data_IF_629364697209
#
_entry.id   IF_629364697209
#
_cell.length_a   1.000
_cell.length_b   1.000
_cell.length_c   1.000
_cell.angle_alpha   90.00
_cell.angle_beta   90.00
_cell.angle_gamma   90.00
#
_symmetry.space_group_name_H-M   'P 1'
#
loop_
_entity.id
_entity.type
_entity.pdbx_description
1 polymer ?
#
# COMPACT_ATOMS: atom_id res chain seq x y z
N UNK A 1 14.28 35.14 15.33
CA UNK A 1 13.33 35.49 13.91
C UNK A 1 13.57 33.84 13.63
N UNK A 2 12.77 33.10 13.22
CA UNK A 2 12.95 31.93 12.46
C UNK A 2 12.79 32.57 10.63
N UNK A 3 12.75 33.82 11.09
CA UNK A 3 12.63 34.47 9.38
C UNK A 3 13.71 35.26 9.71
N UNK A 4 14.77 34.92 9.21
CA UNK A 4 16.21 36.40 9.26
C UNK A 4 16.56 36.52 7.95
N UNK A 5 16.74 37.62 7.66
CA UNK A 5 16.93 38.43 5.70
C UNK A 5 17.56 37.57 5.30
N UNK A 6 18.55 36.84 5.63
CA UNK A 6 19.79 35.86 5.07
C UNK A 6 19.56 34.67 4.56
N UNK A 7 18.46 34.21 5.44
CA UNK A 7 17.52 33.00 4.79
C UNK A 7 16.65 33.15 3.77
N UNK A 8 15.88 34.46 3.59
CA UNK A 8 14.73 34.93 2.69
C UNK A 8 15.00 34.27 1.04
N UNK A 9 16.40 34.26 0.74
CA UNK A 9 16.18 33.80 -0.44
C UNK A 9 16.24 31.97 -0.59
N UNK A 10 17.09 31.78 -0.01
CA UNK A 10 16.77 29.93 0.37
C UNK A 10 15.19 29.60 1.04
N UNK A 11 14.53 30.40 1.38
CA UNK A 11 13.32 30.39 1.87
C UNK A 11 12.44 29.79 0.25
N UNK A 12 12.45 31.50 -0.73
CA UNK A 12 11.86 31.10 -1.70
C UNK A 12 12.24 30.04 -2.52
N UNK A 13 13.62 29.58 -2.35
CA UNK A 13 14.02 28.43 -3.40
C UNK A 13 13.11 27.19 -2.84
N UNK A 14 13.16 27.05 -1.82
CA UNK A 14 12.57 25.69 -0.62
C UNK A 14 11.17 25.61 -1.54
N UNK A 15 10.17 26.92 -1.35
CA UNK A 15 8.92 26.81 -1.55
C UNK A 15 8.85 26.89 -3.31
N UNK A 16 9.33 27.38 -4.00
CA UNK A 16 9.34 26.71 -5.55
C UNK A 16 9.48 25.34 -5.46
N UNK A 17 10.54 24.66 -4.98
CA UNK A 17 11.13 23.34 -5.50
C UNK A 17 9.66 22.45 -4.81
N UNK A 18 9.25 23.32 -3.79
CA UNK A 18 7.87 22.66 -3.35
C UNK A 18 6.64 22.61 -4.40
N UNK A 19 6.38 23.77 -4.71
CA UNK A 19 5.53 24.26 -5.57
C UNK A 19 5.83 22.96 -7.12
N UNK A 20 6.57 23.10 -7.67
CA UNK A 20 7.00 22.54 -8.37
C UNK A 20 6.78 20.72 -8.36
N UNK A 21 7.26 20.14 -7.07
CA UNK A 21 7.16 19.06 -6.58
C UNK A 21 5.67 18.39 -6.47
N UNK A 22 4.83 19.34 -6.41
CA UNK A 22 3.22 19.33 -6.33
C UNK A 22 2.91 18.62 -4.65
N UNK A 23 1.88 19.29 -4.47
CA UNK A 23 1.40 18.14 -3.58
C UNK A 23 1.14 16.73 -3.25
N UNK A 24 2.09 16.16 -2.24
CA UNK A 24 1.87 14.30 -2.25
C UNK A 24 0.23 14.49 -2.28
N UNK A 25 -0.26 13.00 -2.46
CA UNK A 25 -1.69 12.66 -2.84
C UNK A 25 -1.82 11.90 -1.33
N UNK A 26 -2.75 12.51 -0.83
CA UNK A 26 -3.35 11.84 0.43
C UNK A 26 -4.58 11.29 -0.13
N UNK A 27 -4.40 9.80 0.03
CA UNK A 27 -5.35 8.66 -0.44
C UNK A 27 -5.10 7.54 1.34
N UNK A 28 -6.72 7.76 1.81
CA UNK A 28 -7.11 7.19 3.05
C UNK A 28 -6.04 7.68 4.20
N UNK A 29 -5.95 8.74 4.52
CA UNK A 29 -5.44 9.82 5.86
C UNK A 29 -3.61 9.61 5.74
N UNK A 30 -3.35 8.91 4.99
CA UNK A 30 -1.95 8.90 4.50
C UNK A 30 -1.28 9.31 3.20
N UNK A 31 -0.27 10.74 3.60
CA UNK A 31 0.47 11.06 2.73
C UNK A 31 1.16 9.93 2.22
N UNK A 32 1.22 9.53 0.45
CA UNK A 32 1.96 8.69 -0.40
C UNK A 32 3.18 10.09 -0.58
N UNK A 33 4.46 9.03 -1.08
CA UNK A 33 5.48 9.59 -1.30
C UNK A 33 4.94 9.79 -2.55
N UNK A 34 5.94 10.76 -3.94
CA UNK A 34 5.87 10.64 -5.06
C UNK A 34 6.37 9.48 -6.14
N UNK A 35 5.67 8.72 -6.25
CA UNK A 35 5.76 7.42 -6.74
C UNK A 35 5.18 6.13 -6.15
N UNK A 36 4.75 6.50 -4.37
CA UNK A 36 4.05 5.44 -4.19
C UNK A 36 2.21 5.25 -4.64
N UNK A 37 2.06 3.73 -5.60
CA UNK A 37 0.62 3.95 -5.81
C UNK A 37 -0.21 3.92 -4.53
N UNK A 38 -1.29 4.74 -4.69
CA UNK A 38 -2.29 4.33 -3.75
C UNK A 38 -3.10 3.50 -4.11
N UNK A 39 -2.75 1.85 -3.53
CA UNK A 39 -3.41 0.88 -3.83
C UNK A 39 -4.86 1.10 -2.47
N UNK A 40 -5.56 1.64 -3.06
CA UNK A 40 -7.12 1.66 -2.42
C UNK A 40 -7.16 -0.12 -2.11
N UNK A 41 -7.44 -0.32 -0.94
CA UNK A 41 -7.64 -1.86 -0.41
C UNK A 41 -8.77 -1.51 0.04
N UNK A 42 -10.04 -2.32 -0.64
CA UNK A 42 -11.44 -2.29 -0.12
C UNK A 42 -11.03 -3.29 1.17
N UNK A 43 -11.07 -2.69 2.10
CA UNK A 43 -11.20 -3.68 3.24
C UNK A 43 -12.34 -5.08 3.16
N UNK A 44 -13.59 -4.27 2.58
CA UNK A 44 -14.49 -5.77 2.20
C UNK A 44 -14.03 -6.75 1.38
N UNK A 45 -12.96 -6.62 0.36
CA UNK A 45 -12.91 -7.07 -0.54
C UNK A 45 -11.59 -8.13 -0.02
N UNK A 46 -11.01 -7.60 0.65
CA UNK A 46 -9.76 -8.27 1.43
C UNK A 46 -10.04 -9.29 2.17
N UNK A 47 -11.22 -9.22 3.09
CA UNK A 47 -11.61 -9.50 4.37
C UNK A 47 -12.23 -10.63 3.21
N UNK A 48 -13.43 -10.67 2.63
CA UNK A 48 -13.78 -11.86 1.44
C UNK A 48 -12.46 -12.74 0.97
N UNK A 49 -11.81 -12.22 0.20
CA UNK A 49 -10.62 -12.72 0.28
C UNK A 49 -9.50 -14.02 0.95
N UNK A 50 -9.82 -13.24 2.28
CA UNK A 50 -8.95 -13.90 3.10
C UNK A 50 -9.72 -15.39 3.47
N UNK A 51 -11.43 -14.99 3.92
CA UNK A 51 -12.29 -16.20 4.09
C UNK A 51 -12.40 -17.09 3.26
N UNK A 52 -12.24 -16.87 1.64
CA UNK A 52 -12.18 -17.45 0.50
C UNK A 52 -11.09 -18.17 0.25
N UNK A 53 -9.97 -17.90 0.23
CA UNK A 53 -8.83 -18.59 -0.03
C UNK A 53 -8.07 -19.31 1.08
N UNK A 54 -8.25 -18.22 2.41
CA UNK A 54 -7.92 -19.14 3.48
C UNK A 54 -8.40 -19.91 4.23
N UNK A 55 -9.36 -19.53 4.44
CA UNK A 55 -10.63 -20.32 5.02
C UNK A 55 -11.15 -21.63 4.07
N UNK A 56 -11.65 -21.64 2.43
CA UNK A 56 -12.40 -22.11 1.74
C UNK A 56 -11.45 -22.91 0.79
N UNK A 57 -10.41 -22.56 0.72
CA UNK A 57 -9.38 -22.58 -0.77
C UNK A 57 -9.75 -22.60 -2.11
N UNK A 58 -10.44 -21.37 -2.30
CA UNK A 58 -11.28 -21.32 -3.46
C UNK A 58 -10.22 -20.59 -4.26
N UNK A 59 -9.98 -20.19 -5.68
CA UNK A 59 -9.62 -20.36 -6.55
C UNK A 59 -9.67 -18.59 -7.06
N UNK A 60 -8.06 -18.03 -6.58
CA UNK A 60 -7.87 -16.85 -6.40
C UNK A 60 -9.04 -15.74 -7.74
N UNK A 61 -9.58 -14.98 -8.14
CA UNK A 61 -10.39 -14.43 -8.89
C UNK A 61 -9.16 -13.35 -9.79
N UNK A 62 -8.99 -12.41 -8.94
CA UNK A 62 -7.74 -10.92 -9.33
C UNK A 62 -6.51 -11.72 -9.30
N UNK A 63 -5.14 -10.90 -10.07
CA UNK A 63 -4.03 -10.78 -9.90
C UNK A 63 -3.22 -10.88 -8.69
N UNK A 64 -3.88 -9.79 -7.70
CA UNK A 64 -3.80 -9.54 -6.75
C UNK A 64 -4.51 -10.55 -5.60
N UNK A 65 -5.37 -11.36 -5.86
CA UNK A 65 -5.67 -12.65 -4.65
C UNK A 65 -4.37 -13.45 -5.53
N UNK A 66 -4.41 -13.98 -6.83
CA UNK A 66 -3.41 -14.55 -6.93
C UNK A 66 -1.94 -14.85 -6.24
N UNK A 67 -1.22 -13.22 -6.75
CA UNK A 67 -0.05 -12.71 -5.60
C UNK A 67 -0.11 -13.12 -3.95
N UNK A 68 -1.14 -12.46 -3.25
CA UNK A 68 -1.75 -12.25 -2.07
C UNK A 68 -1.60 -14.31 -1.95
N UNK A 69 -2.65 -15.35 -2.31
CA UNK A 69 -2.15 -16.44 -2.13
C UNK A 69 -0.95 -16.89 -2.41
N UNK A 70 -0.06 -16.86 -3.09
CA UNK A 70 1.22 -17.50 -3.78
C UNK A 70 2.34 -16.92 -2.02
N UNK A 71 2.02 -15.22 -1.67
CA UNK A 71 2.79 -15.20 -0.59
C UNK A 71 2.02 -15.82 1.19
N UNK A 72 0.86 -16.07 1.30
CA UNK A 72 0.17 -16.49 1.99
C UNK A 72 0.21 -17.57 1.98
N UNK A 73 0.87 -18.30 1.06
CA UNK A 73 1.23 -20.06 0.94
C UNK A 73 2.89 -19.91 1.23
N UNK A 74 3.35 -18.86 1.16
CA UNK A 74 5.47 -18.84 1.71
C UNK A 74 5.02 -18.80 2.99
N UNK A 75 3.96 -17.47 3.29
CA UNK A 75 4.16 -17.50 4.84
C UNK A 75 3.66 -18.39 5.68
N UNK A 76 2.89 -19.49 5.42
CA UNK A 76 1.99 -20.24 5.93
C UNK A 76 0.96 -19.88 6.90
N UNK A 77 0.30 -18.35 6.42
CA UNK A 77 -1.23 -18.08 6.91
C UNK A 77 -1.86 -18.79 7.64
N UNK A 78 -1.97 -20.13 6.37
CA UNK A 78 -2.94 -21.05 7.08
C UNK A 78 -2.79 -21.97 8.16
N UNK A 79 -1.77 -21.71 8.77
CA UNK A 79 -1.46 -22.87 9.64
C UNK A 79 -1.58 -22.07 10.96
N UNK A 80 -1.92 -20.22 11.15
CA UNK A 80 -1.23 -19.49 12.02
C UNK A 80 -3.69 -19.48 12.44
N UNK A 81 -3.21 -19.07 13.71
CA UNK A 81 -4.51 -18.45 14.33
C UNK A 81 -5.61 -17.46 13.29
N UNK A 82 -6.98 -17.49 13.41
CA UNK A 82 -7.48 -16.93 12.40
C UNK A 82 -6.88 -15.04 12.76
N UNK A 83 -6.79 -14.83 13.58
CA UNK A 83 -6.54 -13.36 14.72
C UNK A 83 -4.97 -12.74 13.74
N UNK A 84 -4.29 -14.26 14.03
CA UNK A 84 -2.75 -13.51 13.55
C UNK A 84 -2.77 -13.84 12.07
N UNK A 85 -3.52 -14.60 11.45
CA UNK A 85 -3.86 -14.75 10.06
C UNK A 85 -4.60 -13.75 9.34
N UNK A 86 -5.19 -12.99 10.12
CA UNK A 86 -5.64 -11.72 9.51
C UNK A 86 -4.69 -10.40 9.55
N UNK A 87 -4.05 -10.87 10.18
CA UNK A 87 -3.23 -9.66 10.83
C UNK A 87 -2.09 -9.71 10.00
N UNK A 88 -1.50 -10.50 9.48
CA UNK A 88 -0.41 -11.36 8.29
C UNK A 88 -0.91 -10.99 6.67
N UNK A 89 -2.40 -11.18 6.61
CA UNK A 89 -3.40 -11.18 5.34
C UNK A 89 -3.23 -9.22 5.13
N UNK A 90 -3.61 -8.75 6.07
CA UNK A 90 -2.69 -7.36 5.95
C UNK A 90 -1.68 -6.95 5.25
N UNK A 91 -0.69 -7.42 5.89
CA UNK A 91 0.65 -6.96 5.19
C UNK A 91 1.19 -7.98 3.55
N UNK A 92 0.46 -9.13 3.83
CA UNK A 92 0.74 -9.43 2.60
C UNK A 92 -0.14 -8.97 1.43
N UNK A 93 -1.50 -8.81 1.52
CA UNK A 93 -2.42 -7.73 0.93
C UNK A 93 -1.82 -6.65 0.13
N UNK A 94 -1.31 -6.13 1.16
CA UNK A 94 -0.41 -4.59 0.48
C UNK A 94 0.74 -4.60 -0.03
N UNK A 95 1.59 -6.25 0.14
CA UNK A 95 2.78 -6.48 -0.74
C UNK A 95 2.13 -6.97 -1.95
N UNK A 96 1.14 -7.69 -2.46
CA UNK A 96 0.81 -8.03 -3.25
C UNK A 96 -0.28 -7.00 -4.29
N UNK A 97 -0.53 -6.16 -3.40
CA UNK A 97 -1.25 -4.72 -4.25
C UNK A 97 0.03 -4.22 -4.69
N UNK A 98 0.91 -3.80 -4.18
CA UNK A 98 2.49 -3.28 -4.67
C UNK A 98 3.08 -3.97 -6.16
N UNK A 99 2.96 -5.22 -5.39
CA UNK A 99 3.28 -5.57 -6.64
C UNK A 99 2.73 -5.37 -8.33
N UNK A 100 1.40 -5.41 -7.87
CA UNK A 100 0.12 -5.68 -8.96
C UNK A 100 0.92 -4.24 -9.87
N UNK A 101 0.58 -3.45 -8.78
CA UNK A 101 0.56 -1.24 -9.17
C UNK A 101 2.10 -1.52 -10.04
N UNK A 102 3.31 -2.09 -9.43
CA UNK A 102 4.21 -2.75 -10.35
C UNK A 102 4.60 -3.03 -11.59
N UNK A 103 3.86 -4.19 -12.23
CA UNK A 103 3.35 -5.02 -12.70
C UNK A 103 2.97 -4.13 -13.85
N UNK A 104 1.90 -3.24 -13.85
CA UNK A 104 0.71 -2.01 -14.46
C UNK A 104 2.03 -1.36 -14.75
N UNK A 105 3.02 -0.75 -14.51
CA UNK A 105 3.73 0.55 -14.78
C UNK A 105 4.96 -0.16 -15.57
N UNK A 106 5.31 -1.48 -15.76
CA UNK A 106 6.27 -1.70 -16.42
C UNK A 106 5.86 -2.12 -17.82
#
# INVERSE_FOLDING_TARGET
TLFSPENCMEYFEKAQKWHEAGRPVCVNGKWLKPGEVAVSIDPVERDNAYTRIIGSRLTPKNRTEEIAAELAGKQGVRNMSDFVGRKAWLGIWQQAAELAAKEVTA
#
